data_IF_251817521862
#
_entry.id   IF_251817521862
#
_cell.length_a   1.000
_cell.length_b   1.000
_cell.length_c   1.000
_cell.angle_alpha   90.00
_cell.angle_beta   90.00
_cell.angle_gamma   90.00
#
_symmetry.space_group_name_H-M   'P 1'
#
loop_
_entity.id
_entity.type
_entity.pdbx_description
1 polymer ?
#
# COMPACT_ATOMS: atom_id res chain seq x y z
N UNK A 1 11.45 -13.74 -32.31
CA UNK A 1 9.80 -13.73 -32.18
C UNK A 1 9.56 -15.61 -32.08
N UNK A 2 8.87 -16.10 -31.64
CA UNK A 2 8.34 -17.75 -31.99
C UNK A 2 6.86 -17.12 -31.26
N UNK A 3 5.72 -17.51 -32.47
CA UNK A 3 4.36 -17.48 -32.36
C UNK A 3 3.81 -18.35 -32.69
N UNK A 4 3.30 -19.46 -31.55
CA UNK A 4 2.19 -20.34 -31.52
C UNK A 4 0.86 -19.99 -30.95
N UNK A 5 0.24 -19.82 -31.95
CA UNK A 5 -1.90 -20.78 -31.62
C UNK A 5 -1.97 -19.80 -30.76
N UNK A 6 -3.26 -18.92 -30.82
CA UNK A 6 -4.29 -18.35 -30.34
C UNK A 6 -4.35 -18.83 -29.15
N UNK A 7 -3.91 -18.20 -27.98
CA UNK A 7 -4.13 -18.30 -27.18
C UNK A 7 -3.39 -17.34 -26.67
N UNK A 8 -4.03 -15.98 -25.79
CA UNK A 8 -2.55 -14.91 -25.63
C UNK A 8 -2.49 -15.27 -24.24
N UNK A 9 -1.31 -16.18 -24.18
CA UNK A 9 -0.68 -16.95 -22.88
C UNK A 9 0.77 -15.50 -23.62
N UNK A 10 0.76 -14.55 -22.49
CA UNK A 10 2.01 -14.19 -21.99
C UNK A 10 3.27 -14.55 -21.11
N UNK A 11 4.34 -15.30 -21.84
CA UNK A 11 5.01 -15.94 -21.03
C UNK A 11 5.89 -14.64 -20.92
N UNK A 12 6.77 -15.62 -19.60
CA UNK A 12 8.05 -14.65 -18.58
C UNK A 12 9.35 -15.01 -19.52
N UNK A 13 9.94 -14.02 -19.93
CA UNK A 13 10.89 -14.35 -20.69
C UNK A 13 12.15 -14.65 -20.09
N UNK A 14 13.25 -15.25 -20.15
CA UNK A 14 14.29 -15.46 -19.44
C UNK A 14 15.10 -14.37 -18.94
N UNK A 15 15.34 -13.04 -19.51
CA UNK A 15 15.60 -12.44 -18.70
C UNK A 15 14.40 -11.23 -17.70
N UNK A 16 13.25 -11.71 -17.69
CA UNK A 16 12.41 -11.37 -16.46
C UNK A 16 12.37 -12.54 -15.42
N UNK A 17 12.83 -13.80 -15.72
CA UNK A 17 13.10 -14.27 -14.64
C UNK A 17 14.18 -14.25 -13.79
N UNK A 18 15.36 -14.15 -14.38
CA UNK A 18 16.66 -13.64 -13.99
C UNK A 18 16.42 -12.49 -12.93
N UNK A 19 15.70 -11.35 -13.72
CA UNK A 19 15.13 -9.83 -12.64
C UNK A 19 14.90 -10.38 -11.41
N UNK A 20 13.52 -11.27 -11.77
CA UNK A 20 12.72 -11.95 -10.40
C UNK A 20 13.73 -12.68 -9.78
N UNK A 21 14.09 -13.83 -10.12
CA UNK A 21 15.04 -14.73 -9.60
C UNK A 21 15.66 -13.62 -8.35
N UNK A 22 16.64 -12.74 -8.84
CA UNK A 22 17.55 -11.18 -7.94
C UNK A 22 16.29 -11.02 -6.98
N UNK A 23 15.53 -10.20 -7.22
CA UNK A 23 14.62 -9.89 -6.43
C UNK A 23 13.93 -10.96 -5.40
N UNK A 24 14.08 -12.23 -5.87
CA UNK A 24 13.93 -13.23 -4.71
C UNK A 24 14.77 -12.77 -3.59
N UNK A 25 15.68 -12.16 -2.98
CA UNK A 25 16.28 -11.68 -1.95
C UNK A 25 15.01 -10.93 -0.83
N UNK A 26 13.91 -10.15 -1.67
CA UNK A 26 13.26 -9.63 -0.86
C UNK A 26 11.96 -10.97 -0.02
N UNK A 27 11.95 -12.09 -0.73
CA UNK A 27 11.16 -13.07 -0.47
C UNK A 27 11.48 -13.34 1.15
N UNK A 28 12.47 -12.81 1.76
CA UNK A 28 12.76 -13.14 3.41
C UNK A 28 11.83 -11.90 4.19
N UNK A 29 11.53 -11.01 3.20
CA UNK A 29 10.59 -9.75 4.26
C UNK A 29 9.64 -10.46 3.61
N UNK A 30 8.87 -10.90 2.71
CA UNK A 30 7.57 -11.02 2.54
C UNK A 30 7.18 -12.48 3.42
N UNK A 31 8.08 -13.53 3.61
CA UNK A 31 7.79 -14.94 4.15
C UNK A 31 7.79 -14.23 5.94
N UNK A 32 8.45 -13.07 6.28
CA UNK A 32 8.77 -12.88 7.92
C UNK A 32 7.44 -11.90 8.20
N UNK A 33 7.00 -11.06 7.13
CA UNK A 33 6.00 -10.62 7.04
C UNK A 33 4.38 -11.07 7.18
N UNK A 34 4.28 -12.19 6.40
CA UNK A 34 3.47 -13.67 6.48
C UNK A 34 2.95 -13.74 7.82
N UNK A 35 3.90 -14.25 8.70
CA UNK A 35 3.25 -14.80 9.55
C UNK A 35 2.59 -13.87 10.75
N UNK A 36 3.00 -12.71 10.92
CA UNK A 36 2.39 -11.59 11.21
C UNK A 36 1.28 -10.87 10.86
N UNK A 37 1.20 -10.89 9.69
CA UNK A 37 -0.17 -10.55 8.91
C UNK A 37 -1.44 -11.41 8.98
N UNK A 38 -0.99 -12.57 8.53
CA UNK A 38 -1.75 -13.81 8.88
C UNK A 38 -2.54 -14.06 10.87
N UNK A 39 -1.72 -13.26 11.58
CA UNK A 39 -2.17 -13.26 12.74
C UNK A 39 -2.86 -12.20 13.06
N UNK A 40 -2.66 -10.84 12.46
CA UNK A 40 -3.34 -9.60 12.51
C UNK A 40 -4.84 -10.01 11.68
N UNK A 41 -4.59 -10.62 10.43
CA UNK A 41 -6.04 -11.05 9.91
C UNK A 41 -6.69 -11.65 10.49
N UNK A 42 -6.37 -12.94 11.26
CA UNK A 42 -7.30 -13.83 12.24
C UNK A 42 -7.87 -12.79 13.21
N UNK A 43 -7.32 -11.67 14.04
CA UNK A 43 -7.60 -11.22 15.28
C UNK A 43 -8.77 -10.02 14.30
N UNK A 44 -8.26 -9.84 13.69
CA UNK A 44 -9.09 -8.57 13.12
C UNK A 44 -10.41 -8.85 11.91
N UNK A 45 -10.22 -10.04 11.28
CA UNK A 45 -10.73 -10.67 10.19
C UNK A 45 -11.25 -9.94 8.93
N UNK A 46 -9.72 -8.74 8.80
CA UNK A 46 -10.05 -7.62 7.82
C UNK A 46 -8.97 -7.99 7.11
N UNK A 47 -9.02 -7.62 5.26
CA UNK A 47 -7.82 -6.96 4.95
C UNK A 47 -6.33 -6.78 5.20
N UNK A 48 -5.56 -7.57 5.07
CA UNK A 48 -4.19 -6.60 5.33
C UNK A 48 -3.18 -6.76 3.73
N UNK A 49 -2.53 -5.78 3.56
CA UNK A 49 -2.10 -5.25 2.93
C UNK A 49 0.09 -5.12 2.90
N UNK A 50 0.16 -5.46 2.69
CA UNK A 50 2.03 -5.03 2.68
C UNK A 50 2.38 -3.98 1.29
N UNK A 51 3.02 -3.11 1.27
CA UNK A 51 3.40 -2.31 0.54
C UNK A 51 4.99 -1.40 0.55
N UNK A 52 5.47 -1.70 -0.10
CA UNK A 52 6.53 -0.92 -0.54
C UNK A 52 6.35 0.32 -1.07
N UNK A 53 7.61 1.63 -0.72
CA UNK A 53 7.54 2.48 -1.31
C UNK A 53 8.26 2.34 -2.61
N UNK A 54 7.97 2.91 -3.63
CA UNK A 54 8.77 2.84 -5.30
C UNK A 54 8.22 4.30 -5.62
N UNK A 55 9.65 5.14 -5.79
CA UNK A 55 9.67 6.86 -5.88
C UNK A 55 8.77 7.96 -5.22
N UNK A 56 7.31 7.68 -5.83
CA UNK A 56 6.35 8.57 -5.69
C UNK A 56 4.79 7.95 -5.46
N UNK A 57 5.31 6.62 -5.31
CA UNK A 57 4.14 5.94 -5.37
C UNK A 57 4.00 4.49 -3.95
N UNK A 58 3.22 4.26 -3.83
CA UNK A 58 3.22 2.69 -2.47
C UNK A 58 2.85 1.44 -3.51
N UNK A 59 3.26 0.26 -3.99
CA UNK A 59 3.36 -0.84 -4.61
C UNK A 59 3.08 -1.93 -3.50
N UNK A 60 1.50 -2.42 -3.79
CA UNK A 60 0.75 -3.75 -2.94
C UNK A 60 2.24 -4.89 -3.33
N UNK A 61 2.50 -5.31 -2.61
CA UNK A 61 3.74 -6.76 -2.68
C UNK A 61 3.32 -7.88 -1.96
N UNK A 62 2.13 -7.61 -1.09
CA UNK A 62 1.86 -8.66 -0.25
C UNK A 62 0.22 -8.21 0.09
N UNK A 63 -0.48 -9.23 0.31
CA UNK A 63 -1.70 -9.45 0.63
C UNK A 63 -2.38 -10.75 1.85
N UNK A 64 -3.27 -10.53 2.42
CA UNK A 64 -4.39 -11.36 3.46
C UNK A 64 -5.57 -11.17 2.88
N UNK A 65 -6.51 -11.41 1.98
CA UNK A 65 -7.80 -11.69 2.01
C UNK A 65 -8.69 -11.54 3.58
N UNK A 66 -9.59 -10.15 3.54
CA UNK A 66 -10.46 -10.38 4.20
C UNK A 66 -10.96 -11.91 4.40
N UNK A 67 -11.62 -12.06 5.52
CA UNK A 67 -12.71 -13.44 6.02
C UNK A 67 -14.20 -12.98 5.79
N UNK A 68 -14.76 -11.41 5.69
CA UNK A 68 -15.66 -11.06 4.83
C UNK A 68 -15.83 -11.38 3.15
N UNK A 69 -17.34 -11.53 3.30
CA UNK A 69 -17.18 -11.47 1.82
C UNK A 69 -17.66 -10.06 0.79
N UNK A 70 -16.95 -9.46 1.35
CA UNK A 70 -16.60 -8.45 0.87
C UNK A 70 -15.29 -8.07 0.03
N UNK A 71 -15.06 -8.47 -1.13
CA UNK A 71 -13.88 -7.98 -1.92
C UNK A 71 -13.69 -6.36 -2.04
N UNK A 72 -12.32 -6.12 -1.80
CA UNK A 72 -11.57 -4.77 -1.79
C UNK A 72 -11.10 -5.19 -2.94
N UNK A 73 -11.11 -4.01 -4.19
CA UNK A 73 -10.40 -4.03 -5.36
C UNK A 73 -9.21 -3.39 -5.12
N UNK A 74 -8.36 -4.81 -4.43
CA UNK A 74 -6.71 -4.44 -4.35
C UNK A 74 -6.05 -5.98 -4.73
N UNK A 75 -5.32 -5.72 -5.57
CA UNK A 75 -4.15 -6.55 -6.06
C UNK A 75 -2.55 -6.37 -5.94
N UNK A 76 -1.78 -7.25 -5.64
CA UNK A 76 -0.28 -7.24 -6.01
C UNK A 76 -0.05 -6.84 -6.81
N UNK A 77 1.02 -5.66 -6.88
CA UNK A 77 2.00 -5.01 -8.11
C UNK A 77 0.77 -3.44 -8.41
N UNK A 78 -0.24 -3.27 -7.67
CA UNK A 78 -1.23 -2.02 -7.77
C UNK A 78 -0.52 -0.87 -7.37
N UNK A 79 -0.18 0.13 -7.91
CA UNK A 79 0.59 1.35 -7.36
C UNK A 79 -0.69 1.94 -6.85
N UNK A 80 -0.30 2.72 -5.90
CA UNK A 80 -1.70 3.81 -5.31
C UNK A 80 -0.77 5.02 -4.84
N UNK A 81 -1.28 6.33 -4.36
CA UNK A 81 -0.78 7.65 -4.39
C UNK A 81 -0.11 7.62 -2.72
N UNK A 82 0.95 7.97 -2.99
CA UNK A 82 1.29 8.03 -0.74
C UNK A 82 0.56 8.99 0.06
N UNK A 83 0.34 10.01 -0.31
CA UNK A 83 -1.49 10.89 0.23
C UNK A 83 -1.99 10.50 0.42
N UNK A 84 -3.26 9.54 -0.02
CA UNK A 84 -4.34 8.99 0.40
C UNK A 84 -4.51 7.79 0.75
N UNK A 85 -3.26 7.25 0.81
CA UNK A 85 -2.95 5.92 1.61
C UNK A 85 -2.82 5.48 2.89
N UNK A 86 -3.30 4.89 3.75
CA UNK A 86 -2.32 4.47 5.30
C UNK A 86 -1.10 4.11 5.10
N UNK A 87 -0.52 3.22 4.53
CA UNK A 87 0.97 2.60 3.98
C UNK A 87 1.71 3.57 3.78
N UNK A 88 0.98 4.50 2.84
CA UNK A 88 2.00 5.55 2.07
C UNK A 88 2.41 6.79 3.42
N UNK A 89 1.24 6.89 4.17
CA UNK A 89 1.13 8.41 5.15
C UNK A 89 2.46 7.25 6.19
N UNK A 90 1.99 5.92 6.40
CA UNK A 90 3.33 5.31 7.35
C UNK A 90 4.39 5.54 6.75
N UNK A 91 4.80 4.98 5.51
CA UNK A 91 6.15 5.19 4.71
C UNK A 91 6.90 6.36 4.76
N UNK A 92 5.90 7.57 4.65
CA UNK A 92 6.45 8.79 4.78
C UNK A 92 6.82 9.55 6.06
N UNK A 93 6.14 9.30 7.50
CA UNK A 93 6.37 9.71 8.59
C UNK A 93 7.58 10.02 9.20
N UNK A 94 8.10 8.32 8.72
CA UNK A 94 9.67 8.28 9.16
C UNK A 94 10.78 8.95 8.20
N UNK A 95 10.52 9.65 7.40
CA UNK A 95 11.57 10.11 6.68
C UNK A 95 11.52 11.94 7.27
N UNK A 96 13.19 12.39 7.26
CA UNK A 96 12.78 13.42 6.64
C UNK A 96 12.06 14.29 6.09
N UNK A 97 11.88 15.83 6.61
CA UNK A 97 10.66 16.49 5.72
C UNK A 97 11.03 17.07 4.11
N UNK A 98 12.02 17.39 4.33
CA UNK A 98 12.77 17.85 2.79
C UNK A 98 12.46 16.29 1.85
N UNK A 99 12.73 15.38 2.18
CA UNK A 99 12.99 14.68 1.41
C UNK A 99 11.57 13.92 1.33
N UNK A 100 10.55 13.88 2.13
CA UNK A 100 8.94 13.94 1.97
C UNK A 100 8.51 14.77 1.10
N UNK A 101 9.31 16.53 1.23
CA UNK A 101 9.06 17.35 0.17
C UNK A 101 9.55 16.97 -1.61
N UNK A 102 10.62 16.47 -1.56
CA UNK A 102 10.92 16.00 -2.72
C UNK A 102 10.32 14.75 -3.50
N UNK A 103 9.75 13.29 -2.53
CA UNK A 103 8.83 12.67 -2.84
C UNK A 103 7.63 13.07 -3.57
N UNK A 104 7.05 13.79 -2.63
CA UNK A 104 5.36 14.60 -3.03
C UNK A 104 5.85 15.75 -3.94
N UNK A 105 7.27 16.27 -5.04
CA UNK A 105 7.38 17.23 -5.57
C UNK A 105 6.72 16.64 -6.88
N UNK A 106 5.58 17.53 -7.72
CA UNK A 106 4.94 17.15 -8.91
C UNK A 106 3.70 16.28 -8.64
N UNK A 107 3.68 15.92 -7.09
CA UNK A 107 2.29 15.08 -6.86
C UNK A 107 1.06 15.38 -7.26
N UNK A 108 0.25 15.13 -8.15
CA UNK A 108 -1.18 15.89 -8.74
C UNK A 108 -2.54 15.57 -7.11
N UNK A 109 -2.90 16.05 -6.84
CA UNK A 109 -3.62 15.63 -5.55
C UNK A 109 -4.94 15.46 -5.82
N UNK A 110 -5.62 14.38 -5.81
CA UNK A 110 -6.94 13.87 -6.27
C UNK A 110 -8.00 13.69 -5.53
N UNK A 111 -9.10 14.67 -5.12
CA UNK A 111 -9.68 14.74 -3.94
C UNK A 111 -10.60 13.50 -4.36
N UNK A 112 -10.66 12.41 -3.80
CA UNK A 112 -11.67 11.25 -3.76
C UNK A 112 -12.59 11.82 -2.84
N UNK A 113 -12.56 11.92 -1.81
CA UNK A 113 -13.55 12.23 -0.65
C UNK A 113 -13.27 13.52 -0.38
N UNK A 114 -14.45 13.98 0.82
CA UNK A 114 -14.27 15.26 1.86
C UNK A 114 -13.10 14.87 2.42
N UNK A 115 -12.54 14.12 3.11
CA UNK A 115 -11.60 13.89 4.09
C UNK A 115 -10.01 13.90 3.44
N UNK A 116 -9.90 13.99 1.81
CA UNK A 116 -8.81 13.41 1.09
C UNK A 116 -7.82 14.62 1.41
N UNK A 117 -6.42 14.74 1.64
CA UNK A 117 -5.45 15.77 1.81
C UNK A 117 -5.24 16.28 0.50
N UNK A 118 -4.67 17.73 0.26
CA UNK A 118 -4.96 18.21 -0.93
C UNK A 118 -3.61 18.74 -0.96
N UNK A 119 -3.11 18.30 -0.43
CA UNK A 119 -1.10 19.41 -0.43
C UNK A 119 -0.42 18.77 0.58
N UNK A 120 1.20 19.08 0.15
CA UNK A 120 1.88 18.36 0.47
C UNK A 120 2.11 19.07 2.21
N UNK A 121 1.66 20.56 2.29
CA UNK A 121 1.84 20.99 3.39
C UNK A 121 0.84 20.59 4.40
N UNK A 122 -0.47 20.50 4.22
CA UNK A 122 -1.58 19.53 4.77
C UNK A 122 -1.20 18.04 5.75
N UNK A 123 -0.82 17.77 4.55
CA UNK A 123 -0.32 16.39 4.84
C UNK A 123 1.15 16.17 5.91
N UNK A 124 1.85 16.92 6.34
CA UNK A 124 3.29 16.85 7.05
C UNK A 124 2.32 16.79 8.48
N UNK A 125 1.97 17.68 9.01
CA UNK A 125 0.76 17.51 10.40
C UNK A 125 0.85 16.21 10.40
N UNK A 126 0.17 15.34 9.51
CA UNK A 126 -1.14 14.47 9.36
C UNK A 126 0.32 13.26 9.57
N UNK A 127 1.27 13.33 8.71
CA UNK A 127 2.52 12.17 9.75
C UNK A 127 3.37 12.47 10.81
N UNK A 128 3.39 13.76 11.20
CA UNK A 128 3.68 14.19 12.80
C UNK A 128 3.18 13.05 13.68
N UNK A 129 1.39 13.03 13.33
CA UNK A 129 0.83 12.26 14.13
C UNK A 129 0.78 10.70 14.43
N UNK A 130 1.00 10.40 12.50
CA UNK A 130 0.88 9.06 12.94
C UNK A 130 2.48 8.66 12.84
N UNK A 131 3.71 9.45 13.16
CA UNK A 131 5.08 9.32 13.79
C UNK A 131 4.39 8.85 15.06
N UNK A 132 4.11 9.20 15.56
CA UNK A 132 3.48 9.24 16.99
C UNK A 132 2.81 8.37 17.49
N UNK A 133 1.85 7.68 16.39
CA UNK A 133 0.64 6.95 16.91
C UNK A 133 0.96 5.25 16.72
N UNK A 134 2.72 5.51 15.52
CA UNK A 134 3.05 4.29 14.78
C UNK A 134 2.11 3.77 13.83
N UNK A 135 0.89 4.49 13.31
CA UNK A 135 -0.24 4.02 13.12
C UNK A 135 -1.01 5.05 11.84
N UNK A 136 -1.43 4.82 10.69
CA UNK A 136 -1.85 5.30 9.49
C UNK A 136 -3.61 4.51 9.52
N UNK A 137 -4.49 5.60 9.44
CA UNK A 137 -5.76 5.08 9.38
C UNK A 137 -6.28 5.87 7.97
N UNK A 138 -7.03 5.27 7.47
CA UNK A 138 -7.90 6.15 6.12
C UNK A 138 -9.35 5.74 6.61
N UNK A 139 -10.30 6.90 5.96
CA UNK A 139 -11.57 6.69 6.32
C UNK A 139 -11.81 7.43 4.63
N UNK A 140 -12.27 6.08 4.05
CA UNK A 140 -13.16 6.13 3.13
C UNK A 140 -14.84 6.34 3.34
N UNK A 141 -14.77 7.97 3.28
CA UNK A 141 -16.42 8.03 2.88
C UNK A 141 -17.12 8.31 1.84
N UNK A 142 -18.07 7.66 1.61
CA UNK A 142 -18.90 7.31 0.41
C UNK A 142 -20.35 8.17 0.82
N UNK A 143 -20.95 9.41 -0.28
CA UNK A 143 -21.87 10.41 0.28
C UNK A 143 -23.28 8.92 0.85
N UNK A 144 -24.10 10.21 1.84
CA UNK A 144 -25.00 9.45 2.72
C UNK A 144 -26.02 8.88 1.57
N UNK A 145 -26.83 7.80 1.61
CA UNK A 145 -27.45 7.50 0.73
C UNK A 145 -27.47 6.17 0.40
N UNK A 146 -26.43 5.28 0.26
CA UNK A 146 -26.49 3.96 0.39
C UNK A 146 -25.77 3.08 1.65
N UNK A 147 -27.20 1.90 1.76
CA UNK A 147 -26.93 1.72 2.67
C UNK A 147 -25.86 0.60 3.05
N UNK A 148 -25.34 0.21 3.95
CA UNK A 148 -24.39 -0.70 4.48
C UNK A 148 -22.72 -0.83 3.68
N UNK A 149 -21.68 0.06 4.13
CA UNK A 149 -20.32 -0.34 4.32
C UNK A 149 -19.60 -0.14 5.03
N UNK A 150 -19.29 -0.87 6.26
CA UNK A 150 -18.55 -0.41 7.28
C UNK A 150 -17.32 0.65 7.04
N UNK A 151 -16.31 1.51 8.29
CA UNK A 151 -15.99 2.17 7.82
C UNK A 151 -14.30 1.05 8.07
N UNK A 152 -14.12 0.53 6.97
CA UNK A 152 -12.50 -0.37 6.85
C UNK A 152 -11.31 0.32 7.14
N UNK A 153 -10.88 0.64 8.65
CA UNK A 153 -9.29 0.81 9.16
C UNK A 153 -8.56 0.02 8.13
N UNK A 154 -7.78 0.66 7.04
CA UNK A 154 -6.24 0.08 6.78
C UNK A 154 -5.39 0.44 8.12
N UNK A 155 -4.62 -0.71 8.46
CA UNK A 155 -3.84 -0.25 9.56
C UNK A 155 -2.59 -0.77 8.97
N UNK A 156 -2.15 0.66 8.68
CA UNK A 156 -0.28 -0.04 8.62
C UNK A 156 0.40 0.37 9.98
N UNK A 157 1.43 -0.58 9.47
CA UNK A 157 2.44 -0.55 10.63
C UNK A 157 3.60 -0.50 10.15
N UNK A 158 4.62 0.49 10.77
CA UNK A 158 5.98 0.75 10.46
C UNK A 158 7.14 -0.20 11.27
N UNK A 159 7.71 -1.70 10.63
CA UNK A 159 8.23 -2.01 11.26
C UNK A 159 10.27 -1.21 10.78
N UNK A 160 10.22 -0.15 11.59
CA UNK A 160 11.64 -0.20 11.57
C UNK A 160 13.23 -1.32 11.46
N UNK A 161 13.60 -1.66 10.38
CA UNK A 161 14.11 -2.83 9.74
C UNK A 161 15.86 -1.21 10.64
N UNK A 162 16.64 -1.80 11.25
CA UNK A 162 17.70 -0.81 11.45
C UNK A 162 18.21 -1.52 10.06
N UNK A 163 18.69 -0.14 9.07
CA UNK A 163 20.01 -0.79 8.15
C UNK A 163 21.19 -0.48 9.01
#
# INVERSE_FOLDING_TARGET
MAQEGESEKYSLTLKLFELGARALQNVDLIRSADIQMREISRLTKETIHLGALDEDSIVYIHKIDSMYNLRMYSRIGRRNPLYSTAIGKVLLAWRDRDEVKQILEGVEYKRSTERTITSTEALLPVLDQVREQGMAKITKSRKKGCDALRYRYLIALAWSLPV
#
